data_IF_246477069490
#
_entry.id   IF_246477069490
#
_cell.length_a   1.000
_cell.length_b   1.000
_cell.length_c   1.000
_cell.angle_alpha   90.00
_cell.angle_beta   90.00
_cell.angle_gamma   90.00
#
_symmetry.space_group_name_H-M   'P 1'
#
loop_
_entity.id
_entity.type
_entity.pdbx_description
1 polymer ?
#
# COMPACT_ATOMS: atom_id res chain seq x y z
N UNK A 1 -39.23 -26.62 -43.44
CA UNK A 1 -39.47 -25.57 -42.11
C UNK A 1 -38.46 -25.86 -41.16
N UNK A 2 -37.66 -24.89 -40.64
CA UNK A 2 -37.97 -24.10 -39.45
C UNK A 2 -37.65 -24.79 -38.08
N UNK A 3 -36.94 -24.27 -37.34
CA UNK A 3 -36.43 -24.17 -35.71
C UNK A 3 -34.95 -25.38 -35.32
N UNK A 4 -34.55 -25.47 -34.37
CA UNK A 4 -33.70 -24.40 -33.79
C UNK A 4 -32.40 -25.39 -33.19
N UNK A 5 -31.42 -24.44 -32.96
CA UNK A 5 -30.85 -22.88 -32.62
C UNK A 5 -31.29 -23.10 -30.77
N UNK A 6 -30.29 -24.14 -30.59
CA UNK A 6 -29.88 -23.92 -29.34
C UNK A 6 -28.49 -23.86 -28.64
N UNK A 7 -27.47 -23.35 -27.91
CA UNK A 7 -26.47 -23.63 -27.54
C UNK A 7 -25.41 -22.53 -27.94
N UNK A 8 -25.71 -21.42 -26.89
CA UNK A 8 -24.70 -20.69 -26.75
C UNK A 8 -24.35 -19.95 -25.47
N UNK A 9 -23.00 -20.11 -25.31
CA UNK A 9 -22.78 -19.38 -23.99
C UNK A 9 -22.96 -19.69 -22.28
N UNK A 10 -22.10 -20.81 -21.91
CA UNK A 10 -21.54 -20.77 -20.43
C UNK A 10 -20.04 -20.98 -20.98
N UNK A 11 -19.14 -20.01 -20.50
CA UNK A 11 -17.84 -19.55 -20.46
C UNK A 11 -16.98 -18.23 -20.94
N UNK A 12 -17.80 -17.18 -19.76
CA UNK A 12 -17.28 -16.35 -19.71
C UNK A 12 -17.02 -15.87 -18.45
N UNK A 13 -17.57 -16.08 -17.25
CA UNK A 13 -16.89 -15.87 -15.64
C UNK A 13 -15.62 -15.58 -15.11
N UNK A 14 -15.21 -17.23 -15.57
CA UNK A 14 -13.50 -18.04 -15.18
C UNK A 14 -12.08 -17.11 -15.40
N UNK A 15 -12.26 -16.05 -16.93
CA UNK A 15 -11.14 -15.98 -16.96
C UNK A 15 -10.55 -14.65 -16.37
N UNK A 16 -11.80 -13.61 -15.86
CA UNK A 16 -10.87 -12.38 -15.57
C UNK A 16 -10.35 -12.35 -13.60
N UNK A 17 -11.05 -13.53 -13.26
CA UNK A 17 -10.36 -13.88 -11.61
C UNK A 17 -8.73 -13.35 -11.70
N UNK A 18 -8.05 -14.13 -12.91
CA UNK A 18 -6.70 -14.34 -12.63
C UNK A 18 -6.02 -13.80 -12.54
N UNK A 19 -6.62 -12.07 -13.25
CA UNK A 19 -5.91 -10.50 -13.58
C UNK A 19 -5.53 -10.49 -12.18
N UNK A 20 -6.95 -9.73 -11.69
CA UNK A 20 -7.01 -9.12 -10.36
C UNK A 20 -6.71 -9.61 -9.06
N UNK A 21 -6.43 -10.67 -8.99
CA UNK A 21 -5.19 -11.85 -8.49
C UNK A 21 -3.40 -11.34 -8.52
N UNK A 22 -3.42 -11.15 -9.52
CA UNK A 22 -2.09 -11.25 -9.90
C UNK A 22 -1.35 -9.85 -9.80
N UNK A 23 -2.23 -9.09 -9.63
CA UNK A 23 -1.95 -7.44 -9.81
C UNK A 23 -2.04 -6.92 -8.58
N UNK A 24 -2.60 -7.62 -7.82
CA UNK A 24 -2.68 -7.62 -5.55
C UNK A 24 -1.53 -7.79 -5.36
N UNK A 25 -0.76 -9.09 -5.91
CA UNK A 25 0.49 -9.61 -5.39
C UNK A 25 1.73 -9.12 -5.79
N UNK A 26 1.43 -8.22 -6.79
CA UNK A 26 2.68 -7.01 -7.66
C UNK A 26 2.35 -5.57 -6.42
N UNK A 27 0.86 -5.31 -6.02
CA UNK A 27 1.20 -3.92 -5.25
C UNK A 27 1.54 -4.31 -4.12
N UNK A 28 1.33 -5.28 -3.10
CA UNK A 28 1.66 -5.69 -1.97
C UNK A 28 3.01 -6.16 -1.54
N UNK A 29 3.74 -6.68 -2.98
CA UNK A 29 4.98 -6.42 -2.89
C UNK A 29 5.91 -5.10 -3.04
N UNK A 30 5.42 -4.47 -3.87
CA UNK A 30 5.65 -2.85 -3.71
C UNK A 30 5.99 -1.79 -2.44
N UNK A 31 4.71 -2.35 -2.43
CA UNK A 31 4.44 -1.57 -0.19
C UNK A 31 5.64 -1.99 0.26
N UNK A 32 5.52 -3.26 0.61
CA UNK A 32 6.79 -3.99 1.23
C UNK A 32 8.17 -3.48 1.23
N UNK A 33 8.60 -3.31 0.09
CA UNK A 33 9.86 -2.36 -1.01
C UNK A 33 9.83 -0.94 -0.40
N UNK A 34 9.02 -0.28 -0.19
CA UNK A 34 8.78 1.47 0.48
C UNK A 34 9.18 1.24 1.62
N UNK A 35 8.39 0.30 2.25
CA UNK A 35 8.88 0.44 4.25
C UNK A 35 10.16 -0.37 4.13
N UNK A 36 10.80 -1.06 3.41
CA UNK A 36 12.23 -1.49 3.74
C UNK A 36 12.87 -0.47 3.36
N UNK A 37 12.95 0.40 2.43
CA UNK A 37 13.50 1.60 1.95
C UNK A 37 13.89 3.11 2.55
N UNK A 38 12.29 2.94 3.08
CA UNK A 38 12.27 3.99 4.12
C UNK A 38 13.19 4.13 5.11
N UNK A 39 13.30 2.69 5.85
CA UNK A 39 14.18 2.22 6.94
C UNK A 39 15.71 2.21 6.87
N UNK A 40 16.37 2.56 5.65
CA UNK A 40 17.42 2.07 5.00
C UNK A 40 17.86 3.75 4.73
N UNK A 41 16.94 5.35 4.38
CA UNK A 41 17.01 5.91 4.41
C UNK A 41 17.14 6.98 5.56
N UNK A 42 16.87 6.22 6.58
CA UNK A 42 16.74 6.96 8.00
C UNK A 42 17.78 7.81 8.18
N UNK A 43 19.11 8.01 7.43
CA UNK A 43 20.39 9.26 7.84
C UNK A 43 19.91 10.38 6.88
N UNK A 44 18.82 11.04 6.27
CA UNK A 44 18.49 11.87 5.23
C UNK A 44 16.78 12.31 5.34
N UNK A 45 16.40 12.80 6.18
CA UNK A 45 15.08 12.84 6.97
C UNK A 45 13.88 12.96 5.37
N UNK A 46 14.31 13.95 4.40
CA UNK A 46 13.98 14.32 2.92
C UNK A 46 13.55 12.39 2.42
N UNK A 47 14.34 11.87 2.25
CA UNK A 47 14.61 10.89 1.84
C UNK A 47 14.06 9.84 2.27
N UNK A 48 14.00 9.70 3.72
CA UNK A 48 12.51 8.95 4.78
C UNK A 48 11.13 9.22 4.64
N UNK A 49 10.87 10.59 4.72
CA UNK A 49 10.15 10.97 4.82
C UNK A 49 8.99 10.77 3.59
N UNK A 50 9.84 10.76 2.14
CA UNK A 50 9.85 11.16 0.39
C UNK A 50 9.23 9.23 0.58
N UNK A 51 9.98 8.35 0.89
CA UNK A 51 9.32 6.90 1.07
C UNK A 51 7.92 6.59 1.46
N UNK A 52 8.41 7.35 3.33
CA UNK A 52 7.02 6.70 3.80
C UNK A 52 5.53 7.28 2.55
N UNK A 53 5.98 8.36 2.15
CA UNK A 53 4.71 9.08 1.51
C UNK A 53 4.23 7.93 0.11
N UNK A 54 5.57 7.69 -0.51
CA UNK A 54 5.03 6.64 -1.28
C UNK A 54 4.54 5.33 -1.15
N UNK A 55 4.77 4.68 0.23
CA UNK A 55 4.08 3.53 1.06
C UNK A 55 2.69 3.89 1.46
N UNK A 56 2.29 5.23 1.73
CA UNK A 56 1.22 5.83 1.82
C UNK A 56 0.02 5.87 0.74
N UNK A 57 0.60 6.47 -0.06
CA UNK A 57 -0.54 6.65 -1.65
C UNK A 57 -0.38 5.36 -2.03
N UNK A 58 0.19 4.35 -2.05
CA UNK A 58 0.31 2.54 -2.31
C UNK A 58 -1.02 1.92 -1.16
N UNK A 59 -1.02 2.41 0.10
CA UNK A 59 -1.91 1.92 0.84
C UNK A 59 -3.18 2.34 0.57
N UNK A 60 -3.76 3.95 -0.17
CA UNK A 60 -4.73 4.46 -0.29
C UNK A 60 -5.21 3.55 -1.52
N UNK A 61 -4.31 3.37 -2.64
CA UNK A 61 -4.67 2.68 -3.94
C UNK A 61 -5.63 1.46 -3.67
N UNK A 62 -4.80 0.50 -2.35
CA UNK A 62 -5.25 -0.50 -2.38
C UNK A 62 -6.51 -0.76 -1.48
N UNK A 63 -6.68 0.19 -0.59
CA UNK A 63 -8.50 0.73 -0.17
C UNK A 63 -9.31 1.10 -1.08
N UNK A 64 -8.74 1.80 -2.58
CA UNK A 64 -9.85 2.07 -3.31
C UNK A 64 -10.19 0.80 -4.02
N UNK A 65 -9.30 -0.29 -4.39
CA UNK A 65 -9.24 -1.20 -4.89
C UNK A 65 -10.16 -2.73 -3.95
N UNK A 66 -10.02 -2.19 -2.99
CA UNK A 66 -11.03 -3.39 -2.32
C UNK A 66 -12.55 -2.58 -2.04
N UNK A 67 -12.60 -1.37 -2.05
CA UNK A 67 -13.90 -0.75 -2.14
C UNK A 67 -14.51 -1.22 -3.54
N UNK A 68 -13.58 -1.35 -4.94
CA UNK A 68 -14.25 -1.43 -6.19
C UNK A 68 -14.32 -3.15 -6.23
N UNK A 69 -13.86 -3.51 -5.89
CA UNK A 69 -13.98 -5.28 -5.42
C UNK A 69 -15.16 -5.33 -4.83
N UNK A 70 -15.79 -4.63 -3.61
CA UNK A 70 -16.92 -4.73 -3.11
C UNK A 70 -18.26 -4.56 -4.28
N UNK A 71 -17.92 -3.66 -5.00
CA UNK A 71 -19.39 -2.44 -5.86
C UNK A 71 -19.17 -3.80 -6.81
N UNK A 72 -18.22 -4.44 -6.97
CA UNK A 72 -18.02 -5.25 -8.45
C UNK A 72 -18.71 -6.68 -8.04
N UNK A 73 -19.03 -7.43 -6.46
CA UNK A 73 -19.53 -7.95 -5.83
C UNK A 73 -18.33 -9.71 -5.91
N UNK A 74 -17.04 -8.97 -6.58
CA UNK A 74 -15.80 -9.89 -6.16
C UNK A 74 -15.22 -10.16 -4.55
N UNK A 75 -15.39 -9.17 -3.88
CA UNK A 75 -15.58 -9.79 -1.70
C UNK A 75 -16.76 -9.19 -1.28
N UNK A 76 -16.96 -10.21 -0.62
CA UNK A 76 -18.45 -9.42 0.49
C UNK A 76 -17.76 -8.09 1.09
N UNK A 77 -18.93 -7.53 1.18
CA UNK A 77 -18.67 -5.97 2.42
C UNK A 77 -17.81 -6.79 3.46
N UNK A 78 -18.25 -7.14 4.49
CA UNK A 78 -17.14 -7.78 5.79
C UNK A 78 -16.10 -7.61 5.61
N UNK A 79 -15.37 -8.79 4.26
CA UNK A 79 -13.90 -8.42 4.11
C UNK A 79 -13.20 -7.24 3.43
N UNK A 80 -14.01 -6.65 2.66
CA UNK A 80 -13.92 -5.04 2.25
C UNK A 80 -13.68 -4.21 3.80
N UNK A 81 -14.34 -4.15 4.82
CA UNK A 81 -14.42 -3.38 5.80
C UNK A 81 -12.69 -4.07 6.29
N UNK A 82 -12.77 -5.18 6.64
CA UNK A 82 -11.74 -5.88 7.04
C UNK A 82 -10.43 -5.17 6.83
N UNK A 83 -9.88 -5.13 5.65
CA UNK A 83 -8.97 -4.87 4.30
C UNK A 83 -9.68 -2.83 4.97
N UNK A 84 -10.04 -2.19 4.42
CA UNK A 84 -9.97 -1.02 4.54
C UNK A 84 -9.51 -0.54 5.92
N UNK A 85 -10.24 -0.98 7.11
CA UNK A 85 -9.81 -1.22 8.44
C UNK A 85 -8.44 -1.09 8.57
N UNK A 86 -7.68 -2.30 7.71
CA UNK A 86 -6.24 -2.51 8.07
C UNK A 86 -5.58 -1.65 7.87
N UNK A 87 -5.85 -1.45 6.11
CA UNK A 87 -5.17 -0.12 5.39
C UNK A 87 -5.20 1.41 5.86
N UNK A 88 -6.36 1.35 6.79
CA UNK A 88 -6.09 2.85 7.62
C UNK A 88 -5.41 2.73 8.65
N UNK A 89 -5.23 1.93 9.33
CA UNK A 89 -4.45 1.82 10.41
C UNK A 89 -2.87 1.66 10.08
N UNK A 90 -2.91 1.23 8.65
CA UNK A 90 -1.25 1.21 8.20
C UNK A 90 -0.93 2.74 7.73
N UNK A 91 -2.02 3.58 7.31
CA UNK A 91 -1.79 4.94 6.58
C UNK A 91 -1.78 5.71 8.01
N UNK A 92 -2.39 5.49 9.27
CA UNK A 92 -2.28 6.36 10.30
C UNK A 92 -0.86 6.50 11.08
N UNK A 93 -0.36 5.23 10.86
CA UNK A 93 0.98 4.98 11.24
C UNK A 93 1.85 5.60 10.55
N UNK A 94 1.80 5.51 9.47
CA UNK A 94 2.78 6.02 8.19
C UNK A 94 2.79 7.71 8.53
N UNK A 95 1.62 8.13 8.29
CA UNK A 95 1.13 9.87 8.37
C UNK A 95 2.08 10.36 10.18
N UNK A 96 1.78 9.15 10.82
CA UNK A 96 2.28 9.77 11.91
C UNK A 96 4.00 9.86 11.99
N UNK A 97 4.42 9.14 11.57
CA UNK A 97 6.26 8.77 11.14
C UNK A 97 6.43 9.90 10.04
N UNK A 98 5.49 10.25 9.42
CA UNK A 98 5.83 11.20 8.24
C UNK A 98 5.91 12.67 9.30
N UNK A 99 4.92 12.97 10.23
CA UNK A 99 5.26 14.10 10.90
C UNK A 99 5.92 13.88 11.72
N UNK A 100 6.16 13.07 12.58
CA UNK A 100 6.95 13.07 13.50
C UNK A 100 8.11 12.54 13.04
N UNK A 101 8.93 12.89 12.37
CA UNK A 101 10.34 11.91 11.67
C UNK A 101 11.33 11.87 12.40
N UNK A 102 11.40 12.38 13.54
CA UNK A 102 12.95 12.47 15.05
C UNK A 102 12.66 11.25 15.60
N UNK A 103 11.95 10.58 16.10
CA UNK A 103 12.06 9.11 17.26
C UNK A 103 12.56 8.16 15.70
N UNK A 104 12.76 8.18 14.32
CA UNK A 104 13.22 7.39 13.26
C UNK A 104 14.45 7.54 12.88
N UNK A 105 15.15 9.05 13.15
CA UNK A 105 16.33 9.22 12.29
C UNK A 105 17.52 8.76 12.70
N UNK A 106 18.31 8.42 12.36
CA UNK A 106 20.23 8.14 12.92
C UNK A 106 20.64 10.15 12.97
N UNK A 107 20.58 10.15 14.46
CA UNK A 107 21.06 11.27 14.57
C UNK A 107 22.87 11.10 14.59
N UNK A 108 23.19 12.13 13.26
CA UNK A 108 24.54 12.44 13.74
C UNK A 108 25.00 12.75 15.10
N UNK A 109 25.80 11.82 15.87
CA UNK A 109 26.70 12.38 17.34
C UNK A 109 27.34 13.70 17.02
N UNK A 110 26.76 15.21 17.40
CA UNK A 110 27.30 16.42 17.05
C UNK A 110 28.78 15.51 17.97
N UNK A 111 29.92 15.67 17.37
CA UNK A 111 31.43 15.30 18.26
C UNK A 111 30.98 16.83 19.34
N UNK A 112 31.30 16.41 20.33
CA UNK A 112 31.59 16.98 21.35
C UNK A 112 32.79 17.53 21.14
N UNK A 113 33.28 18.99 21.07
CA UNK A 113 34.48 19.45 20.98
C UNK A 113 34.54 20.62 20.40
N UNK A 114 33.83 21.94 20.61
CA UNK A 114 34.05 23.11 20.02
C UNK A 114 33.70 24.26 21.27
N UNK A 115 33.69 23.71 22.04
CA UNK A 115 33.77 25.12 23.51
C UNK A 115 34.95 24.89 24.22
N UNK A 116 36.40 25.34 23.67
CA UNK A 116 37.19 25.59 24.49
C UNK A 116 38.22 26.27 23.54
N UNK A 117 38.04 27.55 23.55
CA UNK A 117 38.96 28.68 23.52
C UNK A 117 38.52 30.09 23.93
N UNK A 118 38.35 30.59 25.08
CA UNK A 118 38.04 31.28 25.25
C UNK A 118 39.48 32.03 25.94
#
# INVERSE_FOLDING_TARGET
>A
MRRGAEERRGGGAEADTSRGVEERRSRGGKRRRSEAEAWRKRRYEAAFVSKLNDGEAEAAETQTWARFAVECGYLSTEAGVELHQTDDHIIGKLVNMIIHPDPWLMRKRRSRGAEEQR
#
